data_IF_906925619765
#
_entry.id   IF_906925619765
#
_cell.length_a   1.000
_cell.length_b   1.000
_cell.length_c   1.000
_cell.angle_alpha   90.00
_cell.angle_beta   90.00
_cell.angle_gamma   90.00
#
_symmetry.space_group_name_H-M   'P 1'
#
loop_
_entity.id
_entity.type
_entity.pdbx_description
1 polymer ?
#
# COMPACT_ATOMS: atom_id res chain seq x y z
N UNK A 1 68.31 -16.63 -54.96
CA UNK A 1 69.56 -16.69 -54.46
C UNK A 1 68.73 -17.93 -53.07
N UNK A 2 69.76 -19.25 -53.21
CA UNK A 2 71.12 -19.96 -52.60
C UNK A 2 69.98 -20.39 -51.01
N UNK A 3 69.78 -21.39 -50.96
CA UNK A 3 70.45 -22.56 -50.47
C UNK A 3 70.20 -23.05 -49.08
N UNK A 4 69.63 -24.23 -48.33
CA UNK A 4 69.76 -25.16 -48.71
C UNK A 4 69.45 -26.18 -47.30
N UNK A 5 69.11 -27.30 -48.00
CA UNK A 5 68.56 -28.50 -46.92
C UNK A 5 69.82 -28.64 -45.58
N UNK A 6 69.69 -29.85 -44.98
CA UNK A 6 69.82 -30.17 -43.63
C UNK A 6 69.26 -30.22 -42.65
N UNK A 7 69.44 -31.07 -41.63
CA UNK A 7 69.46 -32.85 -41.52
C UNK A 7 68.86 -33.23 -40.35
N UNK A 8 68.45 -34.67 -40.44
CA UNK A 8 68.21 -35.56 -39.37
C UNK A 8 69.20 -35.47 -37.95
N UNK A 9 67.84 -35.78 -36.52
CA UNK A 9 68.82 -36.58 -35.66
C UNK A 9 69.62 -36.14 -34.41
N UNK A 10 68.45 -36.55 -33.34
CA UNK A 10 69.15 -37.49 -32.58
C UNK A 10 68.10 -37.74 -30.93
N UNK A 11 67.58 -38.59 -30.74
CA UNK A 11 67.30 -39.09 -29.42
C UNK A 11 68.41 -39.17 -28.32
N UNK A 12 68.55 -38.75 -27.29
CA UNK A 12 69.03 -39.66 -25.85
C UNK A 12 68.29 -38.78 -24.64
N UNK A 13 68.02 -39.52 -23.79
CA UNK A 13 66.97 -39.27 -22.54
C UNK A 13 67.64 -38.99 -20.97
N UNK A 14 67.02 -38.82 -20.29
CA UNK A 14 67.36 -39.06 -18.93
C UNK A 14 67.92 -38.31 -18.27
N UNK A 15 67.07 -36.73 -17.04
CA UNK A 15 67.16 -37.23 -16.08
C UNK A 15 65.83 -36.77 -15.21
N UNK A 16 64.63 -37.56 -14.42
CA UNK A 16 63.81 -36.95 -13.28
C UNK A 16 64.86 -36.96 -11.97
N UNK A 17 64.73 -36.28 -11.35
CA UNK A 17 64.91 -36.27 -9.89
C UNK A 17 63.93 -34.90 -9.31
N UNK A 18 63.19 -35.40 -8.52
CA UNK A 18 62.06 -34.74 -7.60
C UNK A 18 62.85 -33.74 -6.89
N UNK A 19 62.00 -32.47 -6.94
CA UNK A 19 62.64 -31.51 -5.85
C UNK A 19 61.38 -30.59 -5.71
N UNK A 20 60.26 -30.87 -4.71
CA UNK A 20 59.53 -29.93 -3.80
C UNK A 20 58.72 -28.82 -4.29
N UNK A 21 57.45 -28.37 -4.37
CA UNK A 21 56.59 -27.66 -3.80
C UNK A 21 56.52 -26.29 -3.95
N UNK A 22 56.20 -25.41 -5.14
CA UNK A 22 54.97 -24.63 -4.50
C UNK A 22 54.01 -24.03 -5.60
N UNK A 23 52.93 -23.96 -5.20
CA UNK A 23 52.20 -23.10 -5.87
C UNK A 23 51.32 -23.37 -7.24
N UNK A 24 50.77 -24.31 -6.95
CA UNK A 24 48.96 -24.42 -8.04
C UNK A 24 48.44 -23.65 -8.34
N UNK A 25 48.67 -22.24 -8.70
CA UNK A 25 47.84 -21.75 -9.71
C UNK A 25 47.03 -22.23 -9.62
N UNK A 26 45.69 -22.70 -8.99
CA UNK A 26 44.50 -22.92 -9.69
C UNK A 26 43.42 -21.72 -10.01
N UNK A 27 43.70 -21.88 -11.35
CA UNK A 27 42.55 -20.79 -12.26
C UNK A 27 41.05 -21.44 -11.09
N UNK A 28 40.84 -20.66 -10.50
CA UNK A 28 39.35 -20.47 -9.24
C UNK A 28 38.31 -20.92 -10.74
N UNK A 29 37.28 -21.69 -10.61
CA UNK A 29 36.32 -22.02 -11.90
C UNK A 29 35.34 -20.92 -11.18
N UNK A 30 35.31 -20.22 -12.29
CA UNK A 30 33.76 -19.13 -11.44
C UNK A 30 32.86 -20.17 -11.31
N UNK A 31 32.46 -19.84 -9.99
CA UNK A 31 31.67 -20.82 -8.96
C UNK A 31 30.68 -19.46 -9.58
N UNK A 32 29.47 -20.30 -10.19
CA UNK A 32 27.97 -20.05 -10.05
C UNK A 32 27.75 -18.64 -9.03
N UNK A 33 27.95 -17.38 -9.49
CA UNK A 33 26.80 -16.31 -9.37
C UNK A 33 25.52 -17.12 -9.26
N UNK A 34 25.09 -17.40 -7.99
CA UNK A 34 23.47 -17.73 -8.30
C UNK A 34 22.48 -17.04 -8.19
N UNK A 35 21.98 -17.09 -9.46
CA UNK A 35 20.51 -15.92 -9.46
C UNK A 35 19.63 -16.35 -8.84
N UNK A 36 19.83 -16.05 -7.14
CA UNK A 36 19.29 -16.25 -6.07
C UNK A 36 19.15 -14.78 -5.81
N UNK A 37 19.85 -13.44 -5.84
CA UNK A 37 20.07 -12.34 -5.77
C UNK A 37 19.49 -11.01 -6.76
N UNK A 38 18.63 -11.39 -7.70
CA UNK A 38 18.20 -10.49 -8.23
C UNK A 38 16.66 -9.87 -7.56
N UNK A 39 16.67 -9.46 -7.21
CA UNK A 39 15.22 -8.48 -6.07
C UNK A 39 16.04 -8.21 -4.76
N UNK A 40 16.83 -7.58 -3.99
CA UNK A 40 17.04 -7.04 -2.45
C UNK A 40 16.00 -6.32 -2.33
N UNK A 41 15.48 -7.06 -1.03
CA UNK A 41 14.11 -5.62 -0.20
C UNK A 41 14.60 -4.69 0.12
N UNK A 42 13.67 -3.84 0.03
CA UNK A 42 14.15 -2.72 0.40
C UNK A 42 14.55 -2.14 1.78
N UNK A 43 15.39 -1.15 1.76
CA UNK A 43 16.21 -0.70 2.46
C UNK A 43 15.38 -0.20 3.53
N UNK A 44 16.07 0.27 5.00
CA UNK A 44 15.49 0.20 6.15
C UNK A 44 14.37 1.70 6.67
N UNK A 45 14.98 2.73 5.56
CA UNK A 45 14.16 4.15 5.72
C UNK A 45 12.85 3.68 4.84
N UNK A 46 12.73 3.00 3.35
CA UNK A 46 11.93 2.80 2.90
C UNK A 46 10.71 2.02 4.10
N UNK A 47 11.53 0.60 4.44
CA UNK A 47 10.51 -0.14 5.50
C UNK A 47 9.91 0.59 6.72
N UNK A 48 10.74 1.50 6.92
CA UNK A 48 10.03 2.34 8.53
C UNK A 48 8.49 3.01 7.78
N UNK A 49 8.79 3.74 6.65
CA UNK A 49 7.52 4.22 5.92
C UNK A 49 6.40 3.52 5.68
N UNK A 50 6.85 2.10 5.21
CA UNK A 50 5.89 1.10 5.42
C UNK A 50 5.07 0.36 6.60
N UNK A 51 6.05 0.54 7.70
CA UNK A 51 5.58 0.13 8.51
C UNK A 51 4.51 1.26 9.30
N UNK A 52 4.74 2.28 9.04
CA UNK A 52 3.65 3.52 9.29
C UNK A 52 2.59 3.09 8.80
N UNK A 53 2.42 2.63 7.63
CA UNK A 53 1.22 2.42 7.10
C UNK A 53 0.45 1.05 7.56
N UNK A 54 1.85 0.01 7.68
CA UNK A 54 0.68 -1.43 8.50
C UNK A 54 0.80 -1.68 9.42
N UNK A 55 1.76 -1.29 10.46
CA UNK A 55 1.82 -1.85 11.45
C UNK A 55 2.16 -1.08 12.34
N UNK A 56 2.44 0.09 13.03
CA UNK A 56 2.42 1.06 13.97
C UNK A 56 2.80 2.50 13.07
N UNK A 57 1.90 3.78 13.95
CA UNK A 57 1.75 4.81 13.69
C UNK A 57 1.57 5.24 15.49
N UNK A 58 2.43 6.66 16.07
CA UNK A 58 2.59 6.80 17.38
C UNK A 58 0.99 7.87 17.66
N UNK A 59 1.05 8.45 17.11
CA UNK A 59 -0.19 9.04 16.89
C UNK A 59 -1.81 8.48 16.76
N UNK A 60 -1.78 6.97 16.46
CA UNK A 60 -3.72 6.17 16.72
C UNK A 60 -3.59 5.64 17.83
N UNK A 61 -4.63 5.75 17.80
CA UNK A 61 -5.07 4.82 19.40
C UNK A 61 -4.74 3.25 19.21
N UNK A 62 -4.59 3.21 20.20
CA UNK A 62 -3.21 1.78 20.48
C UNK A 62 -2.61 1.27 19.69
N UNK A 63 -1.63 2.89 19.27
CA UNK A 63 -0.27 2.86 18.17
C UNK A 63 -0.81 1.69 16.95
N UNK A 64 -1.91 1.38 16.22
CA UNK A 64 -1.93 0.61 15.35
C UNK A 64 -1.45 1.37 14.19
N UNK A 65 -1.37 0.19 12.67
CA UNK A 65 -1.03 1.14 11.54
C UNK A 65 -2.12 2.12 11.21
N UNK A 66 -1.45 3.10 10.30
CA UNK A 66 -2.34 3.96 9.58
C UNK A 66 -3.72 3.60 8.64
N UNK A 67 -3.25 1.98 8.19
CA UNK A 67 -4.27 1.61 7.41
C UNK A 67 -5.31 0.74 8.03
N UNK A 68 -4.63 0.51 8.82
CA UNK A 68 -5.67 -0.46 10.61
C UNK A 68 -6.53 0.73 10.60
N UNK A 69 -6.29 2.21 11.40
CA UNK A 69 -7.25 2.57 11.79
C UNK A 69 -8.21 3.73 11.12
N UNK A 70 -7.77 3.37 9.37
CA UNK A 70 -8.87 4.30 8.47
C UNK A 70 -9.56 3.39 8.32
N UNK A 71 -9.34 1.97 8.56
CA UNK A 71 -10.49 0.74 8.37
C UNK A 71 -11.71 1.00 9.51
N UNK A 72 -10.72 1.38 10.30
CA UNK A 72 -11.96 1.05 11.98
C UNK A 72 -12.63 2.11 12.15
N UNK A 73 -12.21 3.48 11.44
CA UNK A 73 -13.12 4.73 11.48
C UNK A 73 -13.82 4.47 10.77
N UNK A 74 -13.54 3.85 9.08
CA UNK A 74 -14.42 3.93 7.89
C UNK A 74 -15.38 3.01 8.12
N UNK A 75 -15.21 1.53 9.01
CA UNK A 75 -16.52 0.69 9.53
C UNK A 75 -17.61 1.66 10.02
N UNK A 76 -16.56 2.54 11.32
CA UNK A 76 -17.98 3.24 12.24
C UNK A 76 -18.78 3.83 10.93
N UNK A 77 -17.88 4.82 9.99
CA UNK A 77 -18.67 5.89 9.22
C UNK A 77 -19.71 5.18 8.41
N UNK A 78 -19.74 4.09 7.95
CA UNK A 78 -20.16 3.04 7.61
C UNK A 78 -21.79 2.63 7.92
N UNK A 79 -21.22 2.12 9.01
CA UNK A 79 -22.53 1.88 10.47
C UNK A 79 -23.70 3.37 10.54
N UNK A 80 -22.79 3.98 10.59
CA UNK A 80 -23.91 5.05 11.15
C UNK A 80 -24.73 5.66 9.30
N UNK A 81 -23.81 5.54 8.26
CA UNK A 81 -24.73 5.58 7.27
C UNK A 81 -25.67 4.54 6.72
N UNK A 82 -25.46 3.67 6.83
CA UNK A 82 -26.66 2.82 6.80
C UNK A 82 -27.56 2.63 7.68
N UNK A 83 -27.18 3.55 9.26
CA UNK A 83 -28.44 3.59 9.85
C UNK A 83 -29.45 4.90 9.82
N UNK A 84 -28.45 5.66 9.18
CA UNK A 84 -29.15 6.74 8.53
C UNK A 84 -29.98 6.41 7.65
N UNK A 85 -29.86 5.12 6.33
CA UNK A 85 -30.77 4.74 5.07
C UNK A 85 -31.52 4.06 5.56
N UNK A 86 -31.64 3.64 7.25
CA UNK A 86 -32.59 2.55 7.43
C UNK A 86 -33.73 2.88 7.75
N UNK A 87 -33.99 4.88 8.20
CA UNK A 87 -35.22 5.19 8.51
C UNK A 87 -34.77 7.09 7.55
N UNK A 88 -34.50 6.88 6.48
CA UNK A 88 -34.27 7.91 5.49
C UNK A 88 -35.08 8.96 5.67
N UNK A 89 -36.66 8.37 5.65
CA UNK A 89 -37.87 9.54 5.77
C UNK A 89 -37.74 9.87 7.38
N UNK A 90 -36.78 10.01 8.50
CA UNK A 90 -37.05 10.84 9.65
C UNK A 90 -35.73 11.45 9.36
N UNK A 91 -35.65 12.88 9.05
CA UNK A 91 -34.67 14.08 8.62
C UNK A 91 -34.15 14.00 10.20
N UNK A 92 -34.51 14.21 11.54
CA UNK A 92 -33.55 14.30 13.24
C UNK A 92 -32.88 13.07 13.37
N UNK A 93 -33.50 11.52 12.58
CA UNK A 93 -32.47 9.97 12.57
C UNK A 93 -31.43 10.63 11.52
N UNK A 94 -32.12 11.25 10.22
CA UNK A 94 -30.93 11.17 9.08
C UNK A 94 -29.57 12.29 9.98
N UNK A 95 -30.21 13.08 10.34
CA UNK A 95 -29.09 14.17 11.19
C UNK A 95 -28.03 13.97 11.78
N UNK A 96 -28.47 13.07 12.87
CA UNK A 96 -27.94 12.75 14.07
C UNK A 96 -27.05 11.34 13.58
N UNK A 97 -27.18 10.53 13.11
CA UNK A 97 -26.46 9.60 12.17
C UNK A 97 -25.33 10.55 11.45
N UNK A 98 -25.90 11.44 10.56
CA UNK A 98 -24.32 12.72 9.81
C UNK A 98 -23.66 12.98 10.95
N UNK A 99 -23.93 13.27 12.07
CA UNK A 99 -23.23 14.03 13.39
C UNK A 99 -21.89 12.79 13.45
N UNK A 100 -22.52 11.63 13.76
CA UNK A 100 -21.71 10.66 13.97
C UNK A 100 -20.69 10.44 12.66
N UNK A 101 -21.39 10.53 11.65
CA UNK A 101 -20.43 10.04 10.57
C UNK A 101 -19.37 11.29 10.87
N UNK A 102 -19.95 12.36 10.57
CA UNK A 102 -18.67 13.33 10.63
C UNK A 102 -17.44 13.77 11.88
N UNK A 103 -18.05 12.74 13.17
CA UNK A 103 -16.93 12.58 14.23
C UNK A 103 -16.05 11.47 13.45
N UNK A 104 -16.09 10.26 13.21
CA UNK A 104 -15.34 9.77 12.38
C UNK A 104 -14.64 9.92 11.46
N UNK A 105 -15.16 10.83 10.74
CA UNK A 105 -14.14 11.63 9.47
C UNK A 105 -13.10 12.85 10.15
N UNK A 106 -13.78 13.54 10.88
CA UNK A 106 -13.21 14.59 11.26
C UNK A 106 -13.27 14.35 12.49
N UNK A 107 -12.44 14.08 13.82
CA UNK A 107 -12.87 14.01 15.43
C UNK A 107 -12.48 15.82 15.56
N UNK A 108 -13.02 16.34 16.29
CA UNK A 108 -13.21 17.55 17.11
C UNK A 108 -12.67 17.65 18.33
N UNK A 109 -12.68 16.74 19.15
CA UNK A 109 -12.29 16.47 20.58
C UNK A 109 -13.46 16.36 21.70
N UNK A 110 -14.68 16.54 20.60
CA UNK A 110 -16.20 15.79 21.14
C UNK A 110 -16.03 14.36 21.33
N UNK A 111 -16.83 14.22 22.30
CA UNK A 111 -17.32 12.76 22.48
C UNK A 111 -18.37 12.11 21.38
N UNK A 112 -17.81 11.09 20.48
CA UNK A 112 -18.74 10.33 19.47
C UNK A 112 -18.35 9.32 18.89
N UNK A 113 -19.30 8.57 18.47
CA UNK A 113 -18.91 7.35 17.38
C UNK A 113 -17.47 7.54 16.42
N UNK A 114 -16.56 6.40 16.84
CA UNK A 114 -14.83 6.71 15.93
C UNK A 114 -14.18 5.70 16.87
N UNK A 115 -12.97 6.31 16.65
CA UNK A 115 -12.02 5.66 17.27
C UNK A 115 -11.12 7.03 17.55
N UNK A 116 -11.37 8.20 17.26
CA UNK A 116 -10.51 9.63 17.26
C UNK A 116 -9.49 9.52 16.52
N UNK A 117 -9.22 9.00 15.96
CA UNK A 117 -8.21 10.08 15.02
C UNK A 117 -8.61 9.96 13.70
N UNK A 118 -9.45 10.09 13.10
CA UNK A 118 -10.27 10.10 12.08
C UNK A 118 -10.48 9.89 10.64
N UNK A 119 -10.69 9.12 9.96
CA UNK A 119 -10.54 8.77 8.93
C UNK A 119 -9.81 9.18 7.45
N UNK A 120 -10.16 10.73 7.56
CA UNK A 120 -9.84 11.19 6.80
C UNK A 120 -8.04 11.79 6.90
N UNK A 121 -7.92 11.96 7.90
CA UNK A 121 -6.46 12.07 8.57
C UNK A 121 -5.33 10.61 8.67
N UNK A 122 -6.09 9.25 8.46
CA UNK A 122 -5.83 8.33 8.65
C UNK A 122 -5.79 7.86 6.65
N UNK A 123 -6.50 8.02 5.96
CA UNK A 123 -6.05 7.78 4.68
C UNK A 123 -5.03 8.97 3.96
N UNK A 124 -4.67 9.99 4.55
CA UNK A 124 -4.05 11.26 4.20
C UNK A 124 -2.56 10.61 4.54
N UNK A 125 -2.23 9.99 5.78
CA UNK A 125 -1.30 9.55 6.08
C UNK A 125 -1.16 8.07 5.45
N UNK A 126 -1.80 7.08 5.28
CA UNK A 126 -1.83 6.10 4.07
C UNK A 126 -1.06 6.38 3.10
N UNK A 127 -1.30 7.41 2.14
CA UNK A 127 -1.20 8.22 1.00
C UNK A 127 0.48 8.48 1.19
N UNK A 128 0.65 9.41 2.33
CA UNK A 128 2.26 10.24 2.30
C UNK A 128 2.88 8.83 2.79
N UNK A 129 3.38 8.41 3.86
CA UNK A 129 3.72 7.11 3.97
C UNK A 129 4.09 6.23 2.81
N UNK A 130 3.46 5.81 2.24
CA UNK A 130 3.20 5.32 0.70
C UNK A 130 4.35 6.19 -0.51
N UNK A 131 4.03 7.44 -0.44
CA UNK A 131 4.90 8.24 -0.87
C UNK A 131 6.24 8.24 -0.48
N UNK A 132 6.26 8.70 0.88
CA UNK A 132 7.90 9.25 0.78
C UNK A 132 8.66 7.24 0.58
N UNK A 133 7.62 6.63 1.25
CA UNK A 133 8.45 5.10 0.70
C UNK A 133 9.12 4.78 -0.57
N UNK A 134 8.38 5.41 -1.46
CA UNK A 134 8.44 5.38 -2.91
C UNK A 134 9.30 6.36 -3.79
N UNK A 135 9.66 7.69 -2.87
CA UNK A 135 10.51 8.40 -3.26
C UNK A 135 12.17 8.06 -2.79
N UNK A 136 12.53 7.05 -1.59
CA UNK A 136 13.78 6.58 -1.36
C UNK A 136 14.41 5.87 -2.36
N UNK A 137 15.93 5.79 -2.37
CA UNK A 137 16.51 5.27 -3.53
C UNK A 137 17.15 3.44 -3.03
N UNK A 138 16.56 3.25 -1.84
CA UNK A 138 16.87 1.91 -1.40
C UNK A 138 15.39 1.26 -1.66
N UNK A 139 14.47 1.50 -2.11
CA UNK A 139 13.23 1.06 -2.15
C UNK A 139 13.24 -0.33 -3.30
N UNK A 140 12.73 -1.52 -2.91
CA UNK A 140 12.79 -2.79 -4.34
C UNK A 140 11.58 -2.13 -5.25
N UNK A 141 11.49 -3.33 -6.15
CA UNK A 141 10.67 -3.53 -6.96
C UNK A 141 9.28 -3.75 -6.42
N UNK A 142 9.17 -4.62 -5.70
CA UNK A 142 7.71 -4.86 -5.01
C UNK A 142 7.43 -3.30 -4.16
N UNK A 143 7.91 -2.43 -3.64
CA UNK A 143 7.23 -1.55 -3.10
C UNK A 143 7.02 -0.64 -4.19
N UNK A 144 7.98 -0.32 -4.98
CA UNK A 144 7.80 0.25 -6.46
C UNK A 144 6.07 0.19 -7.19
N UNK A 145 5.73 -1.28 -7.43
CA UNK A 145 5.01 -1.71 -8.07
C UNK A 145 3.64 -1.49 -6.80
N UNK A 146 3.65 -2.07 -5.97
CA UNK A 146 2.67 -2.25 -4.77
C UNK A 146 2.27 -0.50 -4.35
N UNK A 147 3.28 0.24 -4.05
CA UNK A 147 3.07 1.45 -3.78
C UNK A 147 2.51 2.42 -4.54
N UNK A 148 2.79 2.04 -5.56
CA UNK A 148 1.92 3.09 -6.55
C UNK A 148 0.17 2.57 -6.71
N UNK A 149 0.03 1.26 -6.89
CA UNK A 149 -1.44 0.99 -6.30
C UNK A 149 -2.00 1.66 -5.62
N UNK A 150 -1.47 0.98 -4.18
CA UNK A 150 -1.81 2.03 -2.59
C UNK A 150 -1.99 3.24 -2.84
N UNK A 151 -1.53 3.88 -3.63
CA UNK A 151 -0.87 5.35 -4.02
C UNK A 151 -2.88 5.71 -4.56
N UNK A 152 -2.48 5.11 -5.87
CA UNK A 152 -3.85 5.25 -6.44
C UNK A 152 -5.24 4.71 -5.49
N UNK A 153 -5.06 3.73 -5.09
CA UNK A 153 -6.02 3.29 -3.82
C UNK A 153 -6.47 4.52 -3.13
N UNK A 154 -5.41 5.34 -2.35
CA UNK A 154 -6.25 6.44 -1.50
C UNK A 154 -6.50 7.59 -2.39
N UNK A 155 -6.28 7.82 -3.58
CA UNK A 155 -6.46 8.72 -4.37
C UNK A 155 -8.20 8.73 -4.71
N UNK A 156 -8.50 7.38 -5.39
CA UNK A 156 -9.74 7.02 -5.35
C UNK A 156 -10.41 6.88 -3.91
N UNK A 157 -10.10 7.13 -2.92
CA UNK A 157 -10.96 6.88 -1.39
C UNK A 157 -10.69 8.66 -1.35
N UNK A 158 -9.85 9.19 -1.49
CA UNK A 158 -10.21 10.55 -1.02
C UNK A 158 -10.66 11.72 -1.76
N UNK A 159 -11.24 11.29 -2.92
CA UNK A 159 -12.41 11.93 -4.07
C UNK A 159 -13.69 11.29 -3.05
N UNK A 160 -13.59 10.23 -2.41
CA UNK A 160 -15.35 9.69 -1.98
C UNK A 160 -15.31 10.47 -0.75
N UNK A 161 -13.99 10.30 -0.06
CA UNK A 161 -14.34 11.09 1.46
C UNK A 161 -14.46 12.76 1.03
N UNK A 162 -14.26 13.42 0.34
CA UNK A 162 -14.46 14.34 -0.06
C UNK A 162 -16.43 15.04 -0.27
N UNK A 163 -16.26 13.56 -1.41
CA UNK A 163 -18.00 13.87 -1.23
C UNK A 163 -18.67 13.28 -0.47
N UNK A 164 -18.24 12.60 0.70
CA UNK A 164 -19.24 11.88 2.03
C UNK A 164 -19.40 13.19 2.73
N UNK A 165 -17.86 13.83 3.05
CA UNK A 165 -17.91 15.11 3.76
C UNK A 165 -18.65 16.15 3.36
N UNK A 166 -18.76 16.51 1.99
CA UNK A 166 -19.49 17.12 1.97
C UNK A 166 -21.21 17.39 1.64
N UNK A 167 -21.73 16.01 1.82
CA UNK A 167 -22.63 15.88 1.48
C UNK A 167 -23.43 15.32 3.54
N UNK A 168 -22.21 15.25 4.29
CA UNK A 168 -22.79 14.93 5.69
C UNK A 168 -22.71 16.87 5.58
N UNK A 169 -21.99 18.18 5.53
CA UNK A 169 -22.60 18.96 5.85
C UNK A 169 -23.67 19.75 5.07
N UNK A 170 -23.96 19.58 3.79
CA UNK A 170 -25.05 19.21 3.34
C UNK A 170 -26.24 19.04 4.43
N UNK A 171 -26.24 17.65 4.68
CA UNK A 171 -27.55 17.05 5.52
C UNK A 171 -27.94 18.03 7.10
N UNK A 172 -26.42 18.21 7.44
CA UNK A 172 -26.48 18.71 8.90
C UNK A 172 -26.46 20.35 8.44
N UNK A 173 -27.11 21.03 7.63
CA UNK A 173 -27.48 22.40 6.83
C UNK A 173 -29.25 22.31 6.92
N UNK A 174 -29.33 21.54 6.23
CA UNK A 174 -30.76 21.31 5.83
C UNK A 174 -31.40 21.51 6.99
N UNK A 175 -32.99 22.26 6.42
CA UNK A 175 -34.12 22.40 7.42
C UNK A 175 -34.67 21.12 8.04
N UNK A 176 -35.27 20.87 9.25
CA UNK A 176 -35.62 19.86 9.46
C UNK A 176 -37.08 19.39 8.64
N UNK A 177 -37.29 20.55 7.60
CA UNK A 177 -38.92 20.17 6.76
C UNK A 177 -38.18 19.54 5.48
N UNK A 178 -37.03 19.87 5.31
CA UNK A 178 -36.21 18.95 4.38
C UNK A 178 -36.48 17.11 4.12
N UNK A 179 -36.64 16.62 2.84
CA UNK A 179 -36.10 15.42 2.71
C UNK A 179 -34.83 14.94 2.20
N UNK A 180 -34.56 14.48 3.36
CA UNK A 180 -33.53 13.94 3.16
C UNK A 180 -32.71 12.03 2.57
N UNK A 181 -33.58 11.49 2.50
CA UNK A 181 -33.74 10.46 1.78
C UNK A 181 -32.95 9.85 0.80
N UNK A 182 -32.83 10.68 -0.28
CA UNK A 182 -31.36 10.47 -1.21
C UNK A 182 -30.85 10.71 -0.56
N UNK A 183 -30.24 11.98 0.37
CA UNK A 183 -28.74 11.79 0.62
C UNK A 183 -27.99 10.94 1.92
N UNK A 184 -29.26 10.35 2.37
CA UNK A 184 -29.17 9.48 3.55
C UNK A 184 -28.36 7.68 2.79
N UNK A 185 -29.23 7.39 1.53
CA UNK A 185 -28.84 6.36 0.52
C UNK A 185 -27.50 6.49 0.12
N UNK A 186 -27.18 8.08 -0.45
CA UNK A 186 -25.97 8.66 -1.13
C UNK A 186 -24.70 7.89 0.08
N UNK A 187 -25.23 8.70 1.27
CA UNK A 187 -23.69 8.06 2.18
C UNK A 187 -23.49 7.17 2.61
N UNK A 188 -25.19 6.36 2.33
CA UNK A 188 -24.80 4.92 2.66
C UNK A 188 -23.85 3.79 1.27
N UNK A 189 -24.36 4.29 -0.12
CA UNK A 189 -23.36 4.05 -0.80
C UNK A 189 -21.87 4.43 -0.68
N UNK A 190 -21.53 5.75 -0.97
CA UNK A 190 -20.06 6.52 -0.50
C UNK A 190 -19.49 5.69 0.61
N UNK A 191 -20.19 5.47 1.45
CA UNK A 191 -19.63 5.06 2.77
C UNK A 191 -19.51 3.15 2.38
N UNK A 192 -19.47 2.77 1.79
CA UNK A 192 -19.17 1.21 0.87
C UNK A 192 -18.30 1.48 0.05
N UNK A 193 -18.35 2.33 -0.90
CA UNK A 193 -17.36 2.24 -2.10
C UNK A 193 -15.85 2.52 -1.28
N UNK A 194 -15.96 3.74 0.15
CA UNK A 194 -14.69 3.95 0.83
C UNK A 194 -14.13 2.60 1.38
N UNK A 195 -14.72 2.08 1.93
CA UNK A 195 -14.50 0.74 2.50
C UNK A 195 -14.46 -0.51 1.18
N UNK A 196 -14.96 -1.07 0.38
CA UNK A 196 -15.05 -1.73 -0.60
C UNK A 196 -14.75 -1.85 -1.84
N UNK A 197 -14.39 -0.62 -2.13
CA UNK A 197 -14.32 0.18 -3.86
C UNK A 197 -15.93 0.16 -5.04
N UNK A 198 -15.81 -0.02 -5.57
CA UNK A 198 -17.02 0.24 -6.32
C UNK A 198 -16.16 0.01 -8.08
N UNK A 199 -16.58 -1.55 -8.65
CA UNK A 199 -16.62 -1.75 -10.30
C UNK A 199 -17.27 -0.68 -11.11
N UNK A 200 -16.21 -0.12 -11.78
CA UNK A 200 -16.81 1.36 -11.99
C UNK A 200 -17.13 1.29 -13.60
N UNK A 201 -16.05 -0.06 -14.02
CA UNK A 201 -16.41 -0.08 -15.60
C UNK A 201 -17.38 -1.68 -16.21
N UNK A 202 -17.34 -2.06 -14.74
CA UNK A 202 -18.54 -3.33 -14.91
C UNK A 202 -17.79 -4.57 -15.57
N UNK A 203 -16.08 -4.73 -15.79
CA UNK A 203 -15.55 -5.48 -15.90
C UNK A 203 -15.29 -6.96 -14.80
N UNK A 204 -16.44 -6.84 -13.09
CA UNK A 204 -16.56 -7.91 -12.67
C UNK A 204 -15.11 -7.82 -11.50
N UNK A 205 -14.08 -6.84 -11.96
CA UNK A 205 -13.07 -6.52 -10.78
C UNK A 205 -13.20 -5.41 -10.19
N UNK A 206 -12.23 -5.09 -9.31
CA UNK A 206 -12.19 -3.57 -8.56
C UNK A 206 -10.71 -3.66 -8.61
N UNK A 207 -9.75 -2.94 -9.80
CA UNK A 207 -8.46 -2.98 -9.96
C UNK A 207 -7.63 -1.44 -9.31
N UNK A 208 -6.79 -1.36 -8.95
CA UNK A 208 -5.54 0.17 -8.78
C UNK A 208 -6.10 1.46 -9.73
N UNK A 209 -6.81 1.22 -10.96
CA UNK A 209 -7.41 1.95 -11.84
C UNK A 209 -8.29 2.69 -12.37
N UNK A 210 -8.73 3.24 -12.78
CA UNK A 210 -10.28 3.75 -12.80
C UNK A 210 -11.14 4.27 -11.77
N UNK A 211 -10.29 4.97 -10.64
CA UNK A 211 -10.91 5.25 -9.37
C UNK A 211 -12.02 4.39 -8.59
N UNK A 212 -11.72 3.31 -9.24
CA UNK A 212 -11.90 1.81 -8.31
C UNK A 212 -11.92 1.36 -6.89
N UNK A 213 -10.62 1.23 -6.60
CA UNK A 213 -10.62 1.16 -5.01
C UNK A 213 -10.86 1.42 -4.08
N UNK A 214 -11.32 0.66 -3.28
CA UNK A 214 -11.43 1.25 -1.42
C UNK A 214 -10.20 0.48 -0.61
N UNK A 215 -10.20 0.54 0.74
CA UNK A 215 -9.37 0.66 1.51
C UNK A 215 -9.03 -1.21 1.47
N UNK A 216 -10.37 -1.88 1.13
CA UNK A 216 -10.42 -3.35 0.78
C UNK A 216 -8.93 -4.05 0.05
N UNK A 217 -8.87 -2.59 -1.01
CA UNK A 217 -8.37 -3.34 -2.44
C UNK A 217 -6.65 -2.57 -1.77
N UNK A 218 -6.72 -1.65 -1.00
CA UNK A 218 -5.28 -0.92 -0.30
C UNK A 218 -4.62 -1.86 0.32
N UNK A 219 -5.36 -2.57 0.96
CA UNK A 219 -5.06 -3.57 2.47
C UNK A 219 -4.17 -5.04 1.46
N UNK A 220 -5.08 -5.52 0.60
CA UNK A 220 -4.48 -6.72 -0.55
C UNK A 220 -3.18 -6.05 -0.79
N UNK A 221 -2.87 -4.88 -1.41
CA UNK A 221 -1.88 -4.55 -1.90
C UNK A 221 -0.55 -4.06 -0.89
N UNK A 222 -1.14 -3.92 0.13
CA UNK A 222 -0.34 -3.92 1.61
C UNK A 222 -0.06 -5.22 1.91
N UNK A 223 -0.95 -6.44 1.79
CA UNK A 223 -0.62 -7.64 2.16
C UNK A 223 0.74 -8.38 1.25
N UNK A 224 0.23 -7.99 -0.03
CA UNK A 224 1.02 -8.39 -1.14
C UNK A 224 2.94 -8.06 -0.93
N UNK A 225 2.52 -6.63 -0.70
CA UNK A 225 3.89 -6.05 -0.53
C UNK A 225 4.72 -6.74 0.62
N UNK A 226 4.18 -6.67 1.77
CA UNK A 226 4.73 -7.15 2.68
C UNK A 226 5.27 -9.12 2.94
N UNK A 227 4.42 -9.29 1.67
CA UNK A 227 4.67 -10.70 1.55
C UNK A 227 6.36 -10.67 0.77
N UNK A 228 5.97 -9.88 -0.16
CA UNK A 228 8.03 -9.89 -1.43
C UNK A 228 8.20 -9.18 -0.58
N UNK A 229 8.39 -8.16 0.53
CA UNK A 229 9.29 -7.81 1.56
C UNK A 229 9.35 -8.49 2.87
N UNK A 230 9.00 -9.82 2.93
CA UNK A 230 9.51 -10.43 3.93
C UNK A 230 8.82 -10.12 5.19
N UNK A 231 7.82 -9.23 5.59
CA UNK A 231 7.59 -8.04 6.52
C UNK A 231 6.06 -9.13 7.54
#
# INVERSE_FOLDING_TARGET
MKTSHYLLATSLAVTLLAGCASDDVQEQPMEQMSEQNVMGGAGPMTLAHINHVRSRWADTPNQVGLLTIAREEAAIARTHAHLAAKKADNTDWVKMHAVHIKHALIPNGEKGPGKGYGLIKAVAGVQKHTMLALEQDDKSQAVALYGEQIVASTDSINMRLEQMYNLVAEILRAPRSENLSSQAHMLAKLSDQVLMGEDLNQDGEIDWRNNEPGLNQTLRYLNDLSQKEAL
#
